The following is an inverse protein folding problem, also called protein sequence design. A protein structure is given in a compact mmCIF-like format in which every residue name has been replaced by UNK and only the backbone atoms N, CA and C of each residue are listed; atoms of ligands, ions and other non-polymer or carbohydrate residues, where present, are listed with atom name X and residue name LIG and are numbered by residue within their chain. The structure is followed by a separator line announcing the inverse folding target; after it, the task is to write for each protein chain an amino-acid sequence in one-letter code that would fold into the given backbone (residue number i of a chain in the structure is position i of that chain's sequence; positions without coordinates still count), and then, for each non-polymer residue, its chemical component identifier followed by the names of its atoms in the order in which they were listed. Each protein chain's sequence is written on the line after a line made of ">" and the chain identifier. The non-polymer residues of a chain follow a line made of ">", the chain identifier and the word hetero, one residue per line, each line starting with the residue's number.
data_IF_363851769638
#
_entry.id   IF_363851769638
#
_cell.length_a   1.000
_cell.length_b   1.000
_cell.length_c   1.000
_cell.angle_alpha   90.00
_cell.angle_beta   90.00
_cell.angle_gamma   90.00
#
_symmetry.space_group_name_H-M   'P 1'
#
loop_
_entity.id
_entity.type
_entity.pdbx_description
1 polymer ?
#
# COMPACT_ATOMS: atom_id res chain seq x y z
N UNK A 1 -18.70 -2.00 28.36
CA UNK A 1 -19.96 -3.05 28.30
C UNK A 1 -19.99 -3.63 26.91
N UNK A 2 -20.39 -4.37 26.46
CA UNK A 2 -20.26 -5.22 24.80
C UNK A 2 -21.52 -4.35 24.35
N UNK A 3 -22.03 -3.44 23.07
CA UNK A 3 -22.57 -2.91 22.77
C UNK A 3 -23.45 -3.86 21.93
N UNK A 4 -24.89 -4.28 22.52
CA UNK A 4 -25.86 -4.99 21.98
C UNK A 4 -26.09 -5.05 20.22
N UNK A 5 -25.82 -6.09 20.05
CA UNK A 5 -26.10 -6.36 18.29
C UNK A 5 -27.89 -5.80 18.05
N UNK A 6 -27.78 -5.53 16.71
CA UNK A 6 -29.32 -5.77 16.74
C UNK A 6 -29.99 -6.86 16.05
N UNK A 7 -31.23 -7.22 16.65
CA UNK A 7 -31.72 -8.47 16.14
C UNK A 7 -31.46 -9.14 14.57
N UNK A 8 -31.39 -8.62 13.88
CA UNK A 8 -31.57 -8.53 12.25
C UNK A 8 -30.48 -7.80 12.07
N UNK A 9 -29.04 -7.62 11.63
CA UNK A 9 -28.38 -6.94 11.39
C UNK A 9 -28.07 -6.45 9.81
N UNK A 10 -28.67 -7.94 8.89
CA UNK A 10 -28.54 -8.00 7.64
C UNK A 10 -30.10 -7.08 7.07
N UNK A 11 -30.50 -6.56 8.05
CA UNK A 11 -31.48 -5.10 7.48
C UNK A 11 -31.17 -4.18 7.33
N UNK A 12 -30.05 -3.79 7.81
CA UNK A 12 -29.30 -2.27 8.25
C UNK A 12 -28.73 -2.15 6.57
N UNK A 13 -29.32 -0.54 6.22
CA UNK A 13 -28.87 0.13 5.24
C UNK A 13 -27.77 1.08 5.23
N UNK A 14 -27.34 1.92 4.57
CA UNK A 14 -26.66 2.96 4.50
C UNK A 14 -26.20 3.43 5.99
N UNK A 15 -27.13 5.11 6.70
CA UNK A 15 -26.59 5.18 8.18
C UNK A 15 -26.72 4.66 8.80
N UNK A 16 -27.97 3.60 8.71
CA UNK A 16 -28.38 2.56 9.77
C UNK A 16 -27.09 1.96 10.21
N UNK A 17 -26.43 1.17 9.03
CA UNK A 17 -25.29 0.23 8.91
C UNK A 17 -24.04 1.10 9.11
N UNK A 18 -23.58 1.93 9.00
CA UNK A 18 -22.64 2.61 9.40
C UNK A 18 -22.40 2.96 11.02
N UNK A 19 -23.50 3.48 11.88
CA UNK A 19 -23.77 4.00 12.68
C UNK A 19 -23.69 2.29 13.90
N UNK A 20 -24.31 1.36 13.54
CA UNK A 20 -23.75 0.34 13.98
C UNK A 20 -22.58 0.01 13.98
N UNK A 21 -21.82 0.33 12.92
CA UNK A 21 -20.52 -0.08 12.33
C UNK A 21 -19.27 1.17 13.53
N UNK A 22 -19.87 2.25 13.50
CA UNK A 22 -19.28 3.28 13.83
C UNK A 22 -18.98 2.83 15.71
N UNK A 23 -20.34 2.20 16.17
CA UNK A 23 -20.58 1.66 17.48
C UNK A 23 -19.54 0.60 17.92
N UNK A 24 -19.41 -0.70 17.19
CA UNK A 24 -18.90 -1.80 17.13
C UNK A 24 -17.57 -1.46 17.09
N UNK A 25 -16.90 -0.98 15.94
CA UNK A 25 -15.75 -1.03 15.42
C UNK A 25 -14.84 0.49 15.31
N UNK A 26 -16.00 1.46 15.12
CA UNK A 26 -15.18 2.69 15.96
C UNK A 26 -15.17 3.75 14.25
N UNK A 27 -15.03 4.80 13.95
CA UNK A 27 -15.16 5.70 12.83
C UNK A 27 -13.86 5.19 12.04
N UNK A 28 -13.06 4.42 12.27
CA UNK A 28 -11.98 4.32 10.93
C UNK A 28 -12.70 3.57 10.59
N UNK A 29 -13.34 2.01 10.73
CA UNK A 29 -13.64 1.01 9.71
C UNK A 29 -15.24 1.74 9.22
N UNK A 30 -15.90 3.11 9.49
CA UNK A 30 -16.93 3.37 8.69
C UNK A 30 -16.37 4.00 7.49
N UNK A 31 -15.10 4.92 7.77
CA UNK A 31 -14.72 5.54 6.99
C UNK A 31 -14.31 4.93 5.71
N UNK A 32 -13.54 3.47 5.71
CA UNK A 32 -13.35 2.16 5.13
C UNK A 32 -14.58 1.54 4.20
N UNK A 33 -15.36 1.75 5.18
CA UNK A 33 -16.45 1.14 4.42
C UNK A 33 -17.07 1.90 3.38
N UNK A 34 -17.32 3.33 3.45
CA UNK A 34 -17.54 4.38 2.64
C UNK A 34 -17.25 4.60 1.72
N UNK A 35 -15.25 4.18 2.05
CA UNK A 35 -14.19 4.03 0.35
C UNK A 35 -14.65 2.98 -0.19
N UNK A 36 -15.15 1.65 0.50
CA UNK A 36 -15.00 0.89 -0.39
C UNK A 36 -17.05 0.95 -0.89
N UNK A 37 -17.65 1.96 -1.33
CA UNK A 37 -19.02 1.57 -1.43
C UNK A 37 -19.76 0.64 -0.43
N UNK A 38 -19.16 -0.24 0.36
CA UNK A 38 -19.67 -0.70 1.01
C UNK A 38 -20.76 -0.06 1.94
N UNK A 39 -22.24 -0.01 2.03
CA UNK A 39 -23.03 0.59 2.72
C UNK A 39 -24.22 -0.20 3.11
N UNK A 40 -24.29 -1.62 3.34
CA UNK A 40 -24.92 -2.75 4.07
C UNK A 40 -23.89 -3.89 4.42
N UNK A 41 -24.75 -5.13 5.01
CA UNK A 41 -23.90 -6.08 5.29
C UNK A 41 -24.00 -7.15 4.25
N UNK A 42 -25.30 -7.10 3.57
CA UNK A 42 -25.44 -7.84 1.63
C UNK A 42 -24.19 -7.28 1.18
N UNK A 43 -23.38 -6.01 0.82
CA UNK A 43 -22.47 -5.04 -0.14
C UNK A 43 -21.44 -6.08 0.89
N UNK A 44 -21.51 -5.99 1.77
CA UNK A 44 -19.90 -6.12 3.10
C UNK A 44 -20.18 -7.95 2.66
N UNK A 45 -20.93 -8.76 2.54
CA UNK A 45 -20.74 -9.84 2.29
C UNK A 45 -21.57 -10.55 0.54
N UNK A 46 -21.05 -9.47 -0.06
CA UNK A 46 -21.85 -9.91 -1.63
C UNK A 46 -21.72 -11.07 -2.08
N UNK A 47 -22.10 -11.59 -2.51
CA UNK A 47 -22.85 -12.91 -3.24
C UNK A 47 -21.58 -13.63 -3.07
N UNK A 48 -20.21 -12.99 -4.03
CA UNK A 48 -18.91 -13.73 -3.79
C UNK A 48 -18.76 -14.26 -2.35
N UNK A 49 -18.48 -13.63 -1.20
CA UNK A 49 -18.66 -13.66 0.32
C UNK A 49 -19.00 -14.85 -0.10
N UNK A 50 -20.19 -15.31 -0.25
CA UNK A 50 -20.98 -16.10 0.77
C UNK A 50 -20.62 -17.11 -0.34
N UNK A 51 -20.98 -17.05 -1.48
CA UNK A 51 -20.41 -18.49 -2.72
C UNK A 51 -18.93 -18.52 -2.24
N UNK A 52 -18.13 -17.89 -2.06
CA UNK A 52 -16.68 -18.40 -1.87
C UNK A 52 -16.50 -19.07 -0.48
N UNK A 53 -17.13 -18.60 0.64
CA UNK A 53 -17.35 -20.12 1.71
C UNK A 53 -18.01 -21.20 1.39
N UNK A 54 -19.14 -21.14 0.49
CA UNK A 54 -19.99 -22.41 0.03
C UNK A 54 -19.02 -23.05 -0.52
N UNK A 55 -18.73 -22.67 -1.42
CA UNK A 55 -17.58 -23.21 -3.18
C UNK A 55 -16.72 -23.95 -1.75
N UNK A 56 -15.57 -23.34 -1.06
CA UNK A 56 -14.50 -23.82 -0.56
C UNK A 56 -14.97 -24.73 0.52
N UNK A 57 -16.52 -24.71 1.39
CA UNK A 57 -16.84 -25.43 2.49
C UNK A 57 -16.66 -27.39 1.95
N UNK A 58 -16.96 -27.43 1.14
CA UNK A 58 -16.77 -29.02 0.02
C UNK A 58 -15.33 -28.81 -0.55
N UNK A 59 -14.43 -28.16 0.11
CA UNK A 59 -13.09 -28.65 -0.30
C UNK A 59 -12.15 -28.85 0.67
N UNK A 60 -11.40 -29.33 0.61
CA UNK A 60 -9.96 -29.56 1.05
C UNK A 60 -9.75 -28.29 1.81
N UNK A 61 -9.06 -27.98 2.35
CA UNK A 61 -8.18 -26.71 3.03
C UNK A 61 -6.67 -26.44 1.89
N UNK A 62 -6.41 -27.65 1.61
CA UNK A 62 -5.51 -26.98 0.38
C UNK A 62 -5.64 -26.86 -0.97
N UNK A 63 -7.06 -27.01 -0.89
CA UNK A 63 -7.58 -26.91 -2.57
C UNK A 63 -8.35 -25.55 -2.54
N UNK A 64 -8.65 -24.56 -1.21
CA UNK A 64 -9.36 -23.17 -1.27
C UNK A 64 -9.15 -22.42 -2.63
N UNK A 65 -10.09 -21.75 -2.95
CA UNK A 65 -9.59 -21.19 -4.36
C UNK A 65 -10.39 -19.85 -3.96
N UNK A 66 -9.82 -18.53 -4.34
CA UNK A 66 -10.48 -17.22 -4.05
C UNK A 66 -10.13 -16.29 -5.76
N UNK A 67 -11.46 -15.79 -5.73
CA UNK A 67 -11.39 -15.00 -6.92
C UNK A 67 -10.83 -13.67 -6.74
N UNK A 68 -10.37 -12.71 -7.50
CA UNK A 68 -9.74 -11.14 -7.33
C UNK A 68 -10.28 -10.57 -6.38
N UNK A 69 -11.36 -10.56 -6.35
CA UNK A 69 -12.49 -9.32 -4.85
C UNK A 69 -12.33 -10.14 -3.92
N UNK A 70 -12.38 -11.19 -3.68
CA UNK A 70 -11.97 -11.90 -1.86
C UNK A 70 -10.01 -11.22 -1.71
N UNK A 71 -9.62 -11.60 -2.79
CA UNK A 71 -8.12 -11.93 -3.03
C UNK A 71 -7.88 -9.90 -1.92
N UNK A 72 -8.47 -9.42 -3.17
CA UNK A 72 -8.59 -8.10 -2.95
C UNK A 72 -8.85 -6.81 -1.35
N UNK A 73 -9.94 -7.68 -1.16
CA UNK A 73 -10.44 -7.44 0.45
C UNK A 73 -9.69 -7.92 1.31
N UNK A 74 -9.31 -9.25 1.40
CA UNK A 74 -7.96 -9.31 1.61
C UNK A 74 -7.11 -8.75 2.19
N UNK A 75 -6.63 -8.58 0.90
CA UNK A 75 -5.61 -7.61 0.84
C UNK A 75 -5.66 -6.48 1.55
N UNK A 76 -6.80 -5.03 1.31
CA UNK A 76 -6.92 -4.38 2.07
C UNK A 76 -7.30 -4.83 4.04
N UNK A 77 -8.01 -5.95 4.10
CA UNK A 77 -8.25 -5.88 5.37
C UNK A 77 -6.85 -6.00 6.05
N UNK A 78 -5.85 -6.81 5.44
CA UNK A 78 -4.35 -7.25 6.05
C UNK A 78 -3.68 -5.63 5.69
N UNK A 79 -3.80 -4.70 4.72
CA UNK A 79 -2.79 -3.40 5.06
C UNK A 79 -3.98 -2.51 6.13
N UNK A 80 -4.65 -2.77 6.59
CA UNK A 80 -5.63 -1.33 7.41
C UNK A 80 -5.82 -2.27 8.93
N UNK A 81 -6.26 -3.66 8.78
CA UNK A 81 -6.36 -4.34 9.66
C UNK A 81 -5.29 -4.71 10.58
N UNK A 82 -4.05 -5.19 9.80
CA UNK A 82 -2.84 -5.71 10.21
C UNK A 82 -2.92 -7.71 10.49
N UNK A 83 -2.01 -8.05 10.34
CA UNK A 83 -1.43 -9.23 10.18
C UNK A 83 -2.74 -10.22 11.02
N UNK A 84 -2.97 -9.78 12.33
CA UNK A 84 -3.69 -10.24 13.09
C UNK A 84 -5.21 -10.61 13.03
N UNK A 85 -5.60 -9.45 12.70
CA UNK A 85 -7.24 -9.11 12.23
C UNK A 85 -7.53 -10.15 11.21
N UNK A 86 -6.13 -10.25 9.79
CA UNK A 86 -6.27 -11.01 8.86
C UNK A 86 -6.72 -12.60 9.10
N UNK A 87 -6.13 -13.12 10.16
CA UNK A 87 -5.23 -14.03 10.92
C UNK A 87 -6.56 -14.62 11.30
N UNK A 88 -7.26 -13.93 12.38
CA UNK A 88 -7.97 -14.33 13.22
C UNK A 88 -9.40 -14.08 12.76
N UNK A 89 -9.68 -13.38 11.59
CA UNK A 89 -10.60 -13.88 10.46
C UNK A 89 -10.54 -14.85 9.94
N UNK A 90 -9.31 -14.96 9.22
CA UNK A 90 -9.75 -16.69 8.54
C UNK A 90 -9.52 -17.48 8.98
N UNK A 91 -9.15 -17.79 10.43
CA UNK A 91 -9.62 -19.19 11.10
C UNK A 91 -11.02 -19.01 11.96
N UNK A 92 -12.06 -18.09 12.38
CA UNK A 92 -13.10 -18.17 12.55
C UNK A 92 -14.07 -18.44 11.58
N UNK A 93 -13.72 -17.91 10.01
CA UNK A 93 -14.63 -18.25 9.31
C UNK A 93 -13.66 -18.67 8.07
N UNK A 94 -13.78 -19.95 8.34
CA UNK A 94 -13.27 -21.24 7.29
C UNK A 94 -13.78 -21.00 5.59
N UNK A 95 -12.72 -21.08 4.89
CA UNK A 95 -12.76 -20.65 3.49
C UNK A 95 -13.16 -19.46 2.61
N UNK A 96 -13.24 -18.24 4.00
CA UNK A 96 -13.25 -16.90 3.19
C UNK A 96 -12.40 -16.10 2.99
N UNK A 97 -11.03 -16.19 3.94
CA UNK A 97 -9.69 -15.61 3.35
C UNK A 97 -8.29 -16.68 2.99
N UNK A 98 -8.12 -15.94 1.97
CA UNK A 98 -6.82 -16.45 1.86
C UNK A 98 -5.97 -16.54 3.20
N UNK A 99 -4.59 -17.61 2.99
CA UNK A 99 -3.96 -17.25 3.80
C UNK A 99 -2.72 -16.41 3.26
N UNK A 100 -2.04 -15.76 4.44
CA UNK A 100 -0.78 -14.89 4.30
C UNK A 100 -0.41 -14.65 3.37
N UNK A 101 0.76 -15.92 2.44
CA UNK A 101 1.53 -16.05 1.48
C UNK A 101 0.50 -15.88 0.16
N UNK A 102 -0.69 -16.11 -0.24
CA UNK A 102 -1.37 -15.60 -0.99
C UNK A 102 -1.81 -14.05 -1.24
N UNK A 103 -2.02 -13.66 -0.08
CA UNK A 103 -2.48 -11.77 0.54
C UNK A 103 -1.12 -11.00 -0.47
N UNK A 104 0.38 -11.80 0.17
CA UNK A 104 1.63 -11.31 -0.01
C UNK A 104 1.98 -11.57 -1.41
N UNK A 105 1.80 -12.62 -2.05
CA UNK A 105 1.69 -12.82 -3.54
C UNK A 105 0.72 -11.87 -4.49
N UNK A 106 -0.37 -11.72 -3.90
CA UNK A 106 -1.00 -10.90 -4.69
C UNK A 106 -0.87 -9.35 -4.38
N UNK A 107 -0.46 -9.28 -3.14
CA UNK A 107 0.29 -7.73 -2.96
C UNK A 107 1.66 -7.32 -3.80
N UNK A 108 2.61 -8.66 -4.04
CA UNK A 108 3.59 -8.70 -4.19
C UNK A 108 3.22 -8.60 -6.27
N UNK A 109 2.34 -8.84 -6.74
CA UNK A 109 1.82 -8.57 -8.36
C UNK A 109 1.74 -7.48 -8.71
N UNK A 110 1.20 -6.56 -7.36
CA UNK A 110 0.35 -5.21 -8.09
C UNK A 110 1.85 -4.54 -8.83
N UNK A 111 1.49 -4.08 -9.91
CA UNK A 111 2.46 -3.70 -10.70
C UNK A 111 3.49 -2.17 -10.42
N UNK A 112 2.37 -1.39 -9.31
CA UNK A 112 3.03 -0.01 -8.90
C UNK A 112 3.91 -0.13 -7.72
N UNK A 113 4.71 -1.06 -7.42
CA UNK A 113 5.73 -0.82 -6.75
C UNK A 113 6.89 0.60 -6.55
N UNK A 114 7.26 0.94 -5.52
CA UNK A 114 7.72 1.79 -5.63
C UNK A 114 9.33 1.51 -5.80
N UNK A 115 10.02 2.00 -6.76
CA UNK A 115 11.76 1.96 -7.01
C UNK A 115 12.42 2.89 -6.35
N UNK A 116 13.43 2.60 -5.84
CA UNK A 116 14.09 3.63 -5.06
C UNK A 116 14.59 4.76 -6.20
N UNK A 117 14.41 6.05 -5.93
CA UNK A 117 15.34 6.91 -7.11
C UNK A 117 13.92 7.33 -8.25
N UNK A 118 13.48 6.09 -8.35
CA UNK A 118 12.33 6.23 -9.84
C UNK A 118 11.55 7.06 -9.75
N UNK A 119 11.72 8.10 -10.42
CA UNK A 119 10.69 9.48 -10.59
C UNK A 119 9.58 8.97 -11.48
N UNK A 120 7.91 8.35 -10.98
CA UNK A 120 7.14 8.10 -11.65
C UNK A 120 6.09 9.07 -12.84
N UNK A 121 7.25 9.77 -13.71
CA UNK A 121 5.95 10.75 -14.19
C UNK A 121 5.28 10.08 -15.24
N UNK A 122 5.07 9.11 -15.86
CA UNK A 122 4.17 8.41 -16.91
C UNK A 122 2.80 7.90 -15.87
N UNK A 123 2.97 7.56 -14.64
CA UNK A 123 1.85 7.08 -13.92
C UNK A 123 1.52 8.40 -13.14
N UNK A 124 2.00 9.49 -12.99
CA UNK A 124 1.91 10.71 -12.44
C UNK A 124 0.83 11.25 -13.30
N UNK A 125 0.89 11.31 -14.81
CA UNK A 125 0.47 11.73 -15.59
C UNK A 125 -1.13 10.87 -16.18
N UNK A 126 -0.60 9.60 -15.64
CA UNK A 126 -1.86 9.11 -16.03
C UNK A 126 -2.72 9.15 -14.88
N UNK A 127 -2.42 8.75 -13.95
CA UNK A 127 -3.55 9.47 -12.83
C UNK A 127 -4.21 10.70 -12.90
N UNK A 128 -3.17 11.87 -13.19
CA UNK A 128 -3.85 13.27 -13.18
C UNK A 128 -4.97 13.21 -14.45
N UNK A 129 -4.85 12.14 -15.46
CA UNK A 129 -5.36 12.16 -16.72
C UNK A 129 -6.83 11.79 -15.95
N UNK A 130 -7.20 10.51 -15.06
CA UNK A 130 -8.10 10.19 -14.55
C UNK A 130 -8.53 10.66 -13.73
N UNK A 131 -7.82 12.09 -13.25
CA UNK A 131 -8.66 12.91 -12.26
C UNK A 131 -8.75 13.97 -12.40
N UNK A 132 -8.95 14.39 -13.85
CA UNK A 132 -9.58 14.79 -15.17
C UNK A 132 -8.82 16.65 -13.98
N UNK A 133 -7.60 16.54 -14.31
CA UNK A 133 -7.02 17.92 -13.83
C UNK A 133 -5.40 17.68 -14.08
N UNK A 134 -5.11 18.89 -14.51
CA UNK A 134 -3.49 19.16 -15.10
C UNK A 134 -2.72 20.04 -13.29
N UNK A 135 -3.53 20.60 -12.25
CA UNK A 135 -2.92 21.33 -11.23
C UNK A 135 -2.71 20.53 -10.17
N UNK A 136 -1.52 20.56 -9.51
CA UNK A 136 -1.09 19.86 -8.61
C UNK A 136 -0.14 20.85 -7.82
N UNK A 137 -0.37 20.42 -6.21
CA UNK A 137 0.39 20.47 -5.14
C UNK A 137 1.67 19.72 -5.22
N UNK A 138 2.74 20.58 -5.20
CA UNK A 138 3.75 19.51 -5.41
C UNK A 138 4.75 19.64 -3.52
N UNK A 139 4.97 18.53 -3.13
CA UNK A 139 5.58 18.38 -1.68
C UNK A 139 6.95 17.62 -1.42
N UNK A 140 8.04 17.97 -1.41
CA UNK A 140 9.17 17.28 -0.39
C UNK A 140 9.22 17.14 0.63
N UNK A 141 9.79 16.13 1.26
CA UNK A 141 9.28 16.01 2.77
C UNK A 141 10.56 15.25 2.98
N UNK A 142 11.36 15.12 4.45
CA UNK A 142 12.51 13.97 4.90
C UNK A 142 11.79 13.45 6.19
N UNK A 143 11.90 12.12 6.20
CA UNK A 143 11.07 11.17 7.68
C UNK A 143 12.65 10.43 7.93
N UNK A 144 13.30 10.28 9.19
CA UNK A 144 13.73 9.29 9.68
C UNK A 144 13.81 8.25 9.51
N UNK A 145 14.52 7.01 9.14
CA UNK A 145 14.41 6.08 8.89
C UNK A 145 15.84 4.94 10.01
N UNK A 146 15.17 3.60 10.28
CA UNK A 146 16.56 2.96 10.69
C UNK A 146 17.14 2.35 9.17
N UNK A 147 18.93 2.66 9.57
CA UNK A 147 19.77 2.72 8.13
C UNK A 147 19.62 1.35 8.13
N UNK A 148 19.09 0.67 7.14
CA UNK A 148 19.08 -1.00 7.08
C UNK A 148 19.12 -1.19 5.70
N UNK A 149 20.45 -2.39 4.86
CA UNK A 149 20.89 -2.65 3.84
C UNK A 149 20.22 -3.78 3.54
N UNK A 150 19.12 -3.57 2.41
CA UNK A 150 18.31 -4.70 1.84
C UNK A 150 18.43 -4.83 0.18
N UNK A 151 19.05 -6.26 0.21
CA UNK A 151 18.67 -6.71 -1.37
C UNK A 151 17.35 -7.04 -2.16
N UNK A 152 17.14 -6.17 -3.15
CA UNK A 152 16.53 -6.04 -4.00
C UNK A 152 16.29 -7.23 -5.13
N UNK A 153 15.47 -7.99 -4.99
CA UNK A 153 15.97 -9.56 -5.84
C UNK A 153 15.46 -9.12 -7.15
N UNK A 154 14.58 -8.41 -7.19
CA UNK A 154 13.81 -7.78 -8.65
C UNK A 154 14.74 -7.12 -9.66
N UNK A 155 15.39 -6.19 -9.09
CA UNK A 155 16.09 -5.13 -9.91
C UNK A 155 18.15 -5.94 -9.80
N UNK A 156 17.90 -6.67 -9.24
CA UNK A 156 19.13 -7.42 -8.91
C UNK A 156 19.80 -5.67 -7.93
N UNK A 157 19.52 -5.33 -7.13
CA UNK A 157 20.14 -4.19 -6.32
C UNK A 157 20.32 -4.14 -5.17
N UNK A 158 20.97 -3.23 -4.18
CA UNK A 158 21.27 -3.18 -2.84
C UNK A 158 20.52 -1.79 -2.92
N UNK A 159 19.54 -1.78 -1.47
CA UNK A 159 18.50 -0.63 -1.24
C UNK A 159 19.29 -0.06 -0.11
N UNK A 160 19.17 1.41 0.25
CA UNK A 160 19.46 2.00 1.84
C UNK A 160 20.89 2.54 1.94
N UNK A 161 21.77 2.41 0.69
CA UNK A 161 23.12 3.28 0.55
C UNK A 161 22.09 4.60 0.32
N UNK A 162 23.16 6.13 0.48
CA UNK A 162 22.44 7.03 -0.20
C UNK A 162 23.34 7.28 -1.16
N UNK A 163 22.04 7.38 -2.70
CA UNK A 163 22.26 7.21 -4.22
C UNK A 163 23.01 8.28 -4.21
N UNK A 164 24.29 8.60 -5.75
CA UNK A 164 24.85 9.40 -6.36
C UNK A 164 23.51 10.33 -7.06
N UNK A 165 23.43 11.89 -6.78
CA UNK A 165 22.53 12.18 -7.58
C UNK A 165 23.17 12.91 -9.15
N UNK A 166 22.35 12.80 -10.28
CA UNK A 166 22.75 12.99 -11.30
C UNK A 166 21.60 13.93 -11.69
N UNK A 167 22.23 15.44 -12.15
CA UNK A 167 21.12 16.53 -12.38
C UNK A 167 20.39 16.52 -10.97
N UNK A 168 20.61 16.55 -9.95
CA UNK A 168 20.03 17.07 -9.19
C UNK A 168 18.92 15.75 -8.26
N UNK A 169 18.57 14.55 -9.08
CA UNK A 169 17.70 13.79 -9.08
C UNK A 169 18.70 12.73 -9.04
N UNK A 170 18.22 11.41 -7.98
CA UNK A 170 18.84 9.88 -7.44
C UNK A 170 19.34 9.21 -8.43
N UNK A 171 20.35 8.54 -8.94
CA UNK A 171 20.94 7.47 -10.10
C UNK A 171 20.19 6.19 -9.70
N UNK A 172 19.21 5.55 -10.27
CA UNK A 172 18.32 4.29 -10.35
C UNK A 172 19.05 3.08 -10.49
N UNK A 173 18.94 2.33 -9.49
CA UNK A 173 19.87 1.35 -9.70
C UNK A 173 21.16 1.59 -9.84
N UNK A 174 21.59 2.45 -9.02
CA UNK A 174 23.10 2.99 -8.58
C UNK A 174 24.25 1.25 -8.41
N UNK A 175 23.71 0.72 -7.53
CA UNK A 175 23.97 -0.46 -6.37
C UNK A 175 23.64 -1.49 -6.60
N UNK A 176 24.07 -2.16 -8.38
CA UNK A 176 23.82 -3.30 -8.87
C UNK A 176 25.23 -3.94 -9.23
N UNK A 177 25.11 -5.28 -8.17
CA UNK A 177 26.71 -5.80 -8.97
C UNK A 177 26.15 -7.16 -8.39
N UNK A 178 27.21 -8.08 -9.45
CA UNK A 178 26.81 -10.00 -8.92
C UNK A 178 28.51 -9.72 -8.35
N UNK A 179 29.21 -8.69 -7.77
CA UNK A 179 30.81 -8.62 -6.94
C UNK A 179 30.42 -8.74 -5.87
N UNK A 180 30.53 -10.09 -4.72
CA UNK A 180 30.70 -9.52 -3.33
C UNK A 180 31.64 -8.48 -2.98
N UNK A 181 33.03 -8.64 -3.68
CA UNK A 181 34.06 -8.02 -3.28
C UNK A 181 33.64 -5.96 -3.67
N UNK A 182 32.90 -5.57 -4.70
CA UNK A 182 32.49 -4.68 -4.79
C UNK A 182 31.15 -4.02 -3.34
N UNK A 183 30.46 -5.02 -3.49
CA UNK A 183 29.67 -5.00 -2.25
C UNK A 183 30.00 -4.53 -1.05
N UNK A 184 31.40 -5.63 -0.83
CA UNK A 184 31.92 -5.40 0.40
C UNK A 184 32.75 -3.69 0.28
N UNK A 185 33.37 -3.28 -0.43
CA UNK A 185 33.85 -1.95 -0.59
C UNK A 185 33.01 -1.06 -0.52
N UNK A 186 31.38 -1.31 -0.67
CA UNK A 186 30.50 -0.58 -0.53
C UNK A 186 30.17 -0.40 0.76
N UNK A 187 29.52 -1.29 1.32
CA UNK A 187 29.10 -1.73 2.78
C UNK A 187 30.81 -0.61 3.63
N UNK A 188 31.59 -1.05 3.40
CA UNK A 188 32.87 -0.46 4.46
C UNK A 188 33.04 1.23 4.19
N UNK A 189 32.84 1.83 2.60
CA UNK A 189 33.12 2.84 2.52
C UNK A 189 31.69 3.83 1.87
N UNK A 190 30.44 4.12 1.85
CA UNK A 190 30.01 4.22 1.29
C UNK A 190 28.75 4.76 2.62
N UNK A 191 27.90 6.12 2.86
CA UNK A 191 26.96 5.96 3.76
C UNK A 191 25.68 5.20 3.50
N UNK A 192 25.35 4.83 4.90
CA UNK A 192 23.88 4.48 4.46
C UNK A 192 23.03 5.54 5.23
N UNK A 193 21.72 5.27 4.34
CA UNK A 193 20.68 6.73 4.36
C UNK A 193 20.20 6.56 5.75
N UNK A 194 20.01 7.34 6.55
CA UNK A 194 19.35 7.69 7.79
C UNK A 194 18.19 8.70 7.40
N UNK A 195 17.51 9.11 6.19
CA UNK A 195 16.67 9.94 5.88
C UNK A 195 16.01 9.40 4.63
N UNK A 196 14.58 9.00 4.93
CA UNK A 196 13.88 8.64 3.32
C UNK A 196 13.05 10.14 2.83
N UNK A 197 13.99 10.59 1.85
CA UNK A 197 13.36 11.64 0.93
C UNK A 197 11.76 11.35 0.52
N UNK A 198 10.60 11.92 0.20
CA UNK A 198 9.70 11.81 -0.12
C UNK A 198 9.10 12.63 -1.23
N UNK A 199 8.69 12.56 -2.71
CA UNK A 199 8.44 13.63 -3.49
C UNK A 199 6.55 12.71 -3.35
N UNK A 200 5.65 14.08 -3.22
CA UNK A 200 4.17 13.51 -3.43
C UNK A 200 3.70 14.81 -3.65
N UNK A 201 2.50 14.21 -4.65
CA UNK A 201 2.13 15.31 -5.26
C UNK A 201 0.26 15.25 -5.54
N UNK A 202 -0.19 16.19 -4.94
CA UNK A 202 -1.69 16.18 -5.05
C UNK A 202 -2.51 16.70 -5.41
N UNK A 203 -3.54 16.07 -6.12
CA UNK A 203 -4.25 16.61 -7.52
C UNK A 203 -5.20 18.07 -6.46
N UNK A 204 -5.29 19.00 -7.33
CA UNK A 204 -6.39 19.85 -7.05
C UNK A 204 -7.59 19.77 -8.42
N UNK A 205 -8.86 19.11 -6.96
CA UNK A 205 -9.65 19.02 -7.93
C UNK A 205 -11.29 19.49 -7.27
N UNK A 206 -11.47 21.54 -7.48
CA UNK A 206 -12.21 21.43 -6.83
C UNK A 206 -14.09 20.64 -6.46
N UNK A 207 -14.24 19.33 -7.66
CA UNK A 207 -15.93 18.85 -7.62
C UNK A 207 -15.19 17.18 -6.68
N UNK A 208 -14.44 16.76 -6.70
CA UNK A 208 -13.92 16.03 -5.81
C UNK A 208 -13.74 15.74 -4.52
N UNK A 209 -14.49 15.73 -2.87
CA UNK A 209 -14.13 15.89 -1.92
C UNK A 209 -12.75 15.62 -1.40
N UNK A 210 -12.11 14.63 -1.91
CA UNK A 210 -10.62 14.21 -1.64
C UNK A 210 -10.02 12.88 -2.55
N UNK A 211 -9.17 13.42 -3.32
CA UNK A 211 -8.15 12.88 -4.20
C UNK A 211 -7.50 12.47 -3.30
N UNK A 212 -6.83 11.17 -3.23
CA UNK A 212 -5.79 10.48 -2.38
C UNK A 212 -3.93 11.06 -3.08
N UNK A 213 -3.23 11.49 -2.34
CA UNK A 213 -1.85 11.94 -2.71
C UNK A 213 -1.04 10.60 -3.47
N UNK A 214 -0.47 11.30 -4.49
CA UNK A 214 0.61 10.77 -5.57
C UNK A 214 1.67 10.54 -5.06
N UNK A 215 2.67 9.25 -4.66
CA UNK A 215 3.97 8.98 -4.51
C UNK A 215 5.20 9.13 -5.52
N UNK A 216 5.50 10.35 -5.98
CA UNK A 216 5.97 10.48 -6.87
C UNK A 216 7.15 9.61 -7.13
N UNK A 217 8.30 9.98 -6.00
CA UNK A 217 9.01 9.60 -6.08
C UNK A 217 9.57 9.16 -4.12
N UNK A 218 10.58 8.13 -3.86
CA UNK A 218 11.16 7.69 -2.81
C UNK A 218 12.78 7.72 -2.80
N UNK A 219 13.35 8.07 -2.16
CA UNK A 219 14.87 7.50 -2.00
C UNK A 219 15.96 7.65 -0.48
N UNK A 220 17.20 6.94 -0.49
CA UNK A 220 17.61 7.26 0.90
C UNK A 220 18.36 8.45 0.46
N UNK A 221 18.55 9.36 1.73
CA UNK A 221 19.74 10.71 1.48
C UNK A 221 20.46 10.33 2.87
N UNK A 222 20.74 11.33 3.22
CA UNK A 222 21.68 11.79 4.13
C UNK A 222 21.89 13.38 4.41
N UNK A 223 20.79 14.14 4.02
CA UNK A 223 20.42 15.52 3.64
C UNK A 223 21.89 16.63 3.35
N UNK A 224 23.01 16.10 3.09
CA UNK A 224 24.17 16.58 2.03
C UNK A 224 23.80 16.84 0.64
N UNK A 225 23.88 17.63 0.28
CA UNK A 225 23.28 18.29 -1.26
C UNK A 225 24.40 19.70 -1.71
N UNK A 226 24.58 19.52 -2.60
CA UNK A 226 25.22 20.64 -3.15
C UNK A 226 24.34 21.90 -3.35
N UNK A 227 24.19 22.88 -3.30
CA UNK A 227 23.40 23.78 -4.29
C UNK A 227 23.37 24.37 -5.76
N UNK A 228 23.90 23.76 -6.16
CA UNK A 228 23.85 22.74 -7.87
C UNK A 228 22.95 21.48 -7.84
N UNK A 229 23.00 20.51 -7.06
CA UNK A 229 21.91 19.22 -6.76
C UNK A 229 20.95 20.24 -6.53
N UNK A 230 20.31 20.74 -5.89
CA UNK A 230 19.11 21.72 -5.42
C UNK A 230 18.68 22.42 -6.97
N UNK A 231 19.46 22.99 -7.31
CA UNK A 231 18.69 23.99 -8.46
C UNK A 231 18.61 23.70 -9.82
N UNK A 232 19.05 22.17 -9.54
CA UNK A 232 18.97 21.19 -11.21
C UNK A 232 18.11 20.15 -10.99
N UNK A 233 17.29 19.82 -9.89
CA UNK A 233 16.26 19.15 -9.38
C UNK A 233 14.43 19.92 -10.37
#
# INVERSE_FOLDING_TARGET
>A
MPIPLPTNVFELQDEAFFQVVKEQCGLTMVDILRYLEVNSVDSLLGMNVVETIISNHDRAKSRYCYNDSIREFASYLFILGGRNVSEFIRLNISGLLPTLPIIQSSLDSITNRINEGDFRYDLMCDYLSLQKTNFIFASEDCTGVIPQIIYNVQSNTFIGFVPHLEDGLPKINTFSTESFSKFENWFGTLNKSHLLNLHMVQPINLDLKSCAPFILSAYGTDNHFTTLDILMR
#
